data_IF_345926031368
#
_entry.id   IF_345926031368
#
_cell.length_a   1.000
_cell.length_b   1.000
_cell.length_c   1.000
_cell.angle_alpha   90.00
_cell.angle_beta   90.00
_cell.angle_gamma   90.00
#
_symmetry.space_group_name_H-M   'P 1'
#
loop_
_entity.id
_entity.type
_entity.pdbx_description
1 polymer ?
#
# COMPACT_ATOMS: atom_id res chain seq x y z
N UNK A 1 59.91 -34.40 53.18
CA UNK A 1 59.33 -34.49 52.04
C UNK A 1 58.39 -34.14 51.64
N UNK A 2 57.56 -33.29 51.57
CA UNK A 2 56.43 -33.46 50.49
C UNK A 2 56.63 -32.45 49.34
N UNK A 3 55.80 -33.18 48.55
CA UNK A 3 55.55 -32.62 46.98
C UNK A 3 54.29 -32.05 46.66
N UNK A 4 54.17 -30.93 46.99
CA UNK A 4 53.10 -30.38 46.29
C UNK A 4 52.63 -30.70 45.14
N UNK A 5 51.17 -30.66 44.58
CA UNK A 5 51.26 -30.43 43.72
C UNK A 5 50.32 -29.88 43.02
N UNK A 6 50.78 -28.96 41.78
CA UNK A 6 49.86 -27.98 41.78
C UNK A 6 49.09 -28.41 40.77
N UNK A 7 47.75 -28.15 40.90
CA UNK A 7 46.33 -28.17 39.97
C UNK A 7 46.75 -27.21 38.96
N UNK A 8 46.65 -26.91 37.65
CA UNK A 8 46.60 -25.85 37.00
C UNK A 8 45.12 -26.49 36.57
N UNK A 9 44.08 -25.44 36.92
CA UNK A 9 42.80 -25.26 36.28
C UNK A 9 42.72 -24.10 35.09
N UNK A 10 42.32 -25.38 34.35
CA UNK A 10 42.30 -24.30 32.36
C UNK A 10 40.52 -23.75 32.72
N UNK A 11 40.18 -22.87 32.77
CA UNK A 11 39.55 -22.15 32.74
C UNK A 11 38.73 -21.85 31.57
N UNK A 12 38.37 -23.02 30.40
CA UNK A 12 37.88 -22.75 29.30
C UNK A 12 36.87 -21.57 29.79
N UNK A 13 37.08 -19.77 28.60
CA UNK A 13 36.29 -19.00 28.41
C UNK A 13 35.61 -19.06 27.27
N UNK A 14 34.41 -20.12 27.01
CA UNK A 14 33.44 -19.75 25.87
C UNK A 14 33.29 -18.36 25.43
N UNK A 15 33.95 -17.72 24.61
CA UNK A 15 33.78 -16.22 24.06
C UNK A 15 32.26 -16.84 23.13
N UNK A 16 31.30 -16.24 23.67
CA UNK A 16 29.98 -16.60 23.05
C UNK A 16 30.16 -15.28 22.26
N UNK A 17 30.90 -15.30 20.80
CA UNK A 17 30.56 -14.21 20.11
C UNK A 17 29.08 -13.88 19.66
N UNK A 18 28.72 -13.44 20.16
CA UNK A 18 26.78 -12.67 20.15
C UNK A 18 27.36 -11.65 18.93
N UNK A 19 26.73 -12.23 17.62
CA UNK A 19 26.84 -11.26 16.44
C UNK A 19 26.43 -9.42 16.96
N UNK A 20 27.22 -8.72 17.25
CA UNK A 20 26.60 -7.60 17.47
C UNK A 20 25.93 -6.68 15.79
N UNK A 21 25.70 -7.51 15.21
CA UNK A 21 24.94 -7.06 13.84
C UNK A 21 23.62 -7.05 13.51
N UNK A 22 23.06 -7.85 14.67
CA UNK A 22 21.57 -8.11 14.87
C UNK A 22 20.51 -6.95 15.83
N UNK A 23 21.99 -6.12 16.13
CA UNK A 23 20.86 -5.39 17.49
C UNK A 23 20.98 -3.87 16.90
N UNK A 24 21.80 -3.27 16.53
CA UNK A 24 21.94 -1.74 15.83
C UNK A 24 21.21 -1.65 14.86
N UNK A 25 19.95 -2.34 14.36
CA UNK A 25 18.71 -1.84 13.74
C UNK A 25 17.58 -2.12 14.08
N UNK A 26 17.51 -2.47 15.31
CA UNK A 26 16.36 -2.29 15.95
C UNK A 26 16.03 -1.16 16.63
N UNK A 27 16.76 -0.25 16.84
CA UNK A 27 16.75 1.18 18.21
C UNK A 27 16.25 2.18 16.44
N UNK A 28 15.87 1.84 15.57
CA UNK A 28 15.17 3.04 14.80
C UNK A 28 13.68 2.73 14.90
N UNK A 29 13.53 2.75 16.16
CA UNK A 29 11.67 2.90 15.81
C UNK A 29 11.34 4.01 15.27
N UNK A 30 10.99 3.97 13.92
CA UNK A 30 10.28 5.22 13.70
C UNK A 30 9.06 4.76 13.85
N UNK A 31 8.29 6.15 15.19
CA UNK A 31 7.03 5.53 15.37
C UNK A 31 6.01 5.45 14.45
N UNK A 32 5.17 4.47 14.43
CA UNK A 32 4.01 4.63 13.94
C UNK A 32 2.94 3.57 14.54
N UNK A 33 1.77 4.02 14.17
CA UNK A 33 0.34 3.54 14.81
C UNK A 33 -0.31 2.08 14.62
N UNK A 34 -0.50 2.47 12.82
CA UNK A 34 -1.82 1.75 11.96
C UNK A 34 -1.33 2.03 10.80
N UNK A 35 -1.85 1.16 9.70
CA UNK A 35 -1.36 0.93 8.28
C UNK A 35 -2.93 1.56 7.89
N UNK A 36 -2.22 2.07 6.71
CA UNK A 36 -3.01 2.90 6.19
C UNK A 36 -3.26 1.63 4.46
N UNK A 37 -4.34 0.92 4.08
CA UNK A 37 -4.15 0.30 3.19
C UNK A 37 -5.15 0.95 1.90
N UNK A 38 -4.60 1.31 0.70
CA UNK A 38 -4.65 2.16 -0.15
C UNK A 38 -5.07 1.12 -1.67
N UNK A 39 -6.25 1.01 -1.90
CA UNK A 39 -6.79 0.51 -3.54
C UNK A 39 -7.20 1.61 -4.46
N UNK A 40 -7.00 1.54 -5.78
CA UNK A 40 -7.24 2.39 -6.40
C UNK A 40 -8.27 1.23 -7.56
N UNK A 41 -9.51 2.40 -7.83
CA UNK A 41 -9.98 1.69 -9.02
C UNK A 41 -9.52 1.93 -10.37
N UNK A 42 -9.21 0.50 -11.07
CA UNK A 42 -7.84 0.75 -12.19
C UNK A 42 -8.41 1.66 -13.65
N UNK A 43 -9.82 1.53 -13.47
CA UNK A 43 -10.43 2.26 -14.80
C UNK A 43 -10.09 4.01 -14.67
N UNK A 44 -10.08 4.61 -13.37
CA UNK A 44 -10.14 6.02 -13.19
C UNK A 44 -8.87 6.72 -13.07
N UNK A 45 -7.56 5.28 -13.02
CA UNK A 45 -6.55 5.41 -13.42
C UNK A 45 -6.09 6.09 -14.39
N UNK A 46 -6.97 4.86 -15.70
CA UNK A 46 -6.73 5.59 -17.12
C UNK A 46 -7.05 7.02 -17.61
N UNK A 47 -8.12 8.17 -16.41
CA UNK A 47 -8.35 8.99 -16.62
C UNK A 47 -7.44 10.18 -16.08
N UNK A 48 -6.87 9.88 -15.15
CA UNK A 48 -5.91 10.75 -13.78
C UNK A 48 -4.45 10.62 -14.12
N UNK A 49 -4.14 11.86 -14.79
CA UNK A 49 -2.60 12.20 -14.96
C UNK A 49 -2.59 12.74 -13.65
N UNK A 50 -1.22 12.24 -12.86
CA UNK A 50 -0.85 13.23 -11.70
C UNK A 50 0.08 14.20 -11.91
N UNK A 51 -0.14 15.69 -11.66
CA UNK A 51 0.73 16.65 -11.93
C UNK A 51 1.46 16.34 -11.48
N UNK A 52 3.06 16.32 -12.28
CA UNK A 52 4.30 16.06 -11.73
C UNK A 52 4.84 16.99 -10.86
N UNK A 53 4.20 18.40 -10.47
CA UNK A 53 4.12 19.41 -9.61
C UNK A 53 4.00 19.26 -8.32
N UNK A 54 2.99 17.97 -8.05
CA UNK A 54 2.48 17.72 -6.75
C UNK A 54 3.28 16.73 -6.02
N UNK A 55 3.99 15.79 -6.76
CA UNK A 55 4.85 14.98 -6.00
C UNK A 55 6.06 15.20 -5.25
N UNK A 56 6.00 15.81 -4.04
CA UNK A 56 7.85 16.42 -3.22
C UNK A 56 8.26 15.10 -3.76
N UNK A 57 8.18 14.38 -4.11
CA UNK A 57 8.76 12.74 -4.03
C UNK A 57 9.46 12.82 -5.97
N UNK A 58 10.29 13.37 -6.24
CA UNK A 58 10.84 13.23 -7.34
C UNK A 58 11.32 11.88 -7.96
N UNK A 59 11.04 10.84 -7.23
CA UNK A 59 11.32 9.23 -7.94
C UNK A 59 10.45 8.68 -8.82
N UNK A 60 9.49 9.06 -8.85
CA UNK A 60 8.22 8.68 -9.39
C UNK A 60 7.86 9.39 -10.83
N UNK A 61 8.81 10.12 -11.85
CA UNK A 61 8.48 10.85 -12.99
C UNK A 61 8.22 9.92 -13.91
N UNK A 62 6.69 9.43 -13.84
CA UNK A 62 6.21 8.88 -15.03
C UNK A 62 6.38 9.92 -16.33
N UNK A 63 7.09 9.14 -17.22
CA UNK A 63 7.36 9.98 -18.41
C UNK A 63 6.12 10.54 -19.41
N UNK A 64 6.67 11.94 -19.51
CA UNK A 64 5.08 12.99 -19.88
C UNK A 64 4.85 12.66 -21.40
N UNK A 65 4.63 11.65 -21.75
CA UNK A 65 3.91 11.10 -22.99
C UNK A 65 2.79 10.25 -23.60
N UNK A 66 1.93 10.17 -22.05
CA UNK A 66 1.30 8.63 -22.34
C UNK A 66 0.05 9.82 -23.01
N UNK A 67 -0.80 10.02 -24.24
CA UNK A 67 -1.81 9.71 -24.92
C UNK A 67 -2.68 9.37 -24.07
N UNK A 68 -4.22 10.25 -23.41
CA UNK A 68 -5.16 9.34 -22.62
C UNK A 68 -5.50 8.36 -23.74
N UNK A 69 -5.46 7.07 -22.71
CA UNK A 69 -6.12 5.76 -23.19
C UNK A 69 -7.19 5.35 -22.56
N UNK A 70 -8.53 5.27 -23.15
CA UNK A 70 -9.50 4.81 -21.99
C UNK A 70 -9.80 3.34 -21.93
N UNK A 71 -8.95 2.77 -22.73
CA UNK A 71 -8.38 0.95 -22.55
C UNK A 71 -6.86 1.07 -21.72
N UNK A 72 -6.87 1.85 -20.85
CA UNK A 72 -5.24 1.06 -20.29
C UNK A 72 -5.24 0.31 -19.65
N UNK A 73 -6.73 -0.55 -19.18
CA UNK A 73 -6.75 -1.75 -18.24
C UNK A 73 -6.40 -2.76 -18.85
N UNK A 74 -5.53 -3.66 -18.05
CA UNK A 74 -4.73 -5.26 -18.87
C UNK A 74 -6.52 -6.13 -18.75
N UNK A 75 -6.95 -6.78 -19.52
CA UNK A 75 -7.04 -7.89 -19.91
C UNK A 75 -7.70 -8.58 -18.57
N UNK A 76 -6.73 -8.84 -17.83
CA UNK A 76 -6.53 -10.01 -17.02
C UNK A 76 -6.74 -8.91 -15.18
N UNK A 77 -7.07 -8.00 -15.12
CA UNK A 77 -7.66 -7.01 -14.13
C UNK A 77 -8.57 -7.24 -14.12
N UNK A 78 -9.13 -7.33 -13.31
CA UNK A 78 -10.91 -7.30 -13.17
C UNK A 78 -11.25 -6.99 -11.68
N UNK A 79 -10.30 -6.41 -10.65
CA UNK A 79 -11.36 -5.55 -9.76
C UNK A 79 -10.26 -4.80 -9.35
N UNK A 80 -10.53 -3.86 -7.79
CA UNK A 80 -9.63 -3.25 -7.43
C UNK A 80 -8.02 -3.23 -7.16
N UNK A 81 -7.29 -2.65 -7.67
CA UNK A 81 -5.84 -3.05 -7.21
C UNK A 81 -5.51 -2.42 -6.32
N UNK A 82 -4.01 -2.61 -5.69
CA UNK A 82 -3.27 -2.19 -4.46
C UNK A 82 -2.67 -1.02 -5.30
N UNK A 83 -2.83 0.03 -3.95
CA UNK A 83 -2.07 1.11 -4.47
C UNK A 83 -0.75 0.68 -3.27
N UNK A 84 -0.99 0.54 -2.18
CA UNK A 84 0.16 0.51 -0.71
C UNK A 84 -0.61 -0.19 0.46
N UNK A 85 0.69 -0.29 1.46
CA UNK A 85 0.22 -0.47 2.29
C UNK A 85 1.24 0.04 3.67
N UNK A 86 0.41 1.45 3.56
CA UNK A 86 1.68 2.93 4.86
C UNK A 86 1.55 2.77 6.23
N UNK A 87 2.52 2.26 7.29
CA UNK A 87 2.33 2.48 8.38
C UNK A 87 1.95 3.66 8.27
N UNK A 88 1.88 4.15 9.32
CA UNK A 88 1.23 5.86 9.49
C UNK A 88 0.93 5.96 11.20
N UNK A 89 1.72 7.14 11.40
CA UNK A 89 1.45 8.12 12.84
C UNK A 89 0.15 8.70 13.35
N UNK A 90 -0.29 9.44 12.63
CA UNK A 90 -1.25 10.17 12.06
C UNK A 90 -2.16 10.50 10.66
N UNK A 91 -2.25 9.81 10.24
CA UNK A 91 -3.48 9.71 9.22
C UNK A 91 -2.25 10.36 7.83
N UNK A 92 -1.06 10.87 8.19
CA UNK A 92 -0.25 10.98 6.65
C UNK A 92 0.39 9.74 6.60
N UNK A 93 1.12 9.32 5.44
CA UNK A 93 1.87 8.08 5.23
C UNK A 93 3.50 7.69 5.38
N UNK A 94 3.55 8.37 7.24
CA UNK A 94 4.87 8.61 7.43
C UNK A 94 4.61 7.58 8.89
N UNK A 95 6.20 6.94 9.40
CA UNK A 95 7.50 7.28 8.69
C UNK A 95 7.76 6.74 6.91
N UNK A 96 8.57 7.45 6.80
CA UNK A 96 8.88 6.58 5.07
C UNK A 96 10.09 6.83 4.81
N UNK A 97 11.03 5.67 3.88
CA UNK A 97 12.50 5.87 4.05
C UNK A 97 13.23 5.43 5.37
N UNK A 98 12.87 3.98 6.04
CA UNK A 98 13.25 3.78 7.25
C UNK A 98 14.70 3.01 7.18
N UNK A 99 15.12 2.17 6.52
CA UNK A 99 16.05 2.03 5.88
C UNK A 99 16.37 1.44 4.44
N UNK A 100 17.67 2.81 4.28
CA UNK A 100 18.21 2.85 2.89
C UNK A 100 19.17 1.59 2.61
N UNK A 101 19.49 0.67 3.13
CA UNK A 101 20.54 -0.29 2.83
C UNK A 101 19.37 -1.64 2.56
N UNK A 102 18.13 -1.48 2.55
CA UNK A 102 17.20 -2.42 2.74
C UNK A 102 16.44 -2.07 0.72
N UNK A 103 17.66 -2.44 0.10
CA UNK A 103 17.12 -1.66 -1.58
C UNK A 103 16.17 -2.91 -1.76
N UNK A 104 15.09 -2.69 -2.41
CA UNK A 104 14.19 -3.72 -3.16
C UNK A 104 14.87 -5.14 -3.86
N UNK A 105 14.55 -6.28 -3.78
CA UNK A 105 14.95 -7.40 -4.97
C UNK A 105 13.86 -8.37 -5.04
N UNK A 106 13.57 -8.17 -6.26
CA UNK A 106 12.39 -8.76 -6.75
C UNK A 106 12.65 -10.38 -6.52
N UNK A 107 13.64 -10.97 -6.60
CA UNK A 107 14.39 -12.46 -6.28
C UNK A 107 13.40 -13.08 -5.34
N UNK A 108 13.33 -12.14 -4.63
CA UNK A 108 12.63 -12.49 -2.97
C UNK A 108 10.55 -12.49 -2.76
N UNK A 109 10.38 -12.14 -3.96
CA UNK A 109 8.85 -11.90 -4.33
C UNK A 109 8.30 -12.74 -5.33
N UNK A 110 9.40 -13.66 -6.05
CA UNK A 110 9.24 -14.27 -7.04
C UNK A 110 7.78 -15.09 -7.16
N UNK A 111 7.83 -15.83 -6.64
CA UNK A 111 6.18 -17.14 -6.17
C UNK A 111 5.25 -15.56 -5.87
N UNK A 112 5.67 -14.21 -5.64
CA UNK A 112 4.01 -13.27 -5.71
C UNK A 112 3.96 -12.90 -6.97
N UNK A 113 4.89 -12.58 -7.67
CA UNK A 113 5.17 -11.90 -8.87
C UNK A 113 3.78 -11.95 -9.83
N UNK A 114 3.33 -12.79 -9.92
CA UNK A 114 2.20 -13.52 -11.00
C UNK A 114 0.78 -12.93 -10.08
N UNK A 115 0.83 -13.02 -8.98
CA UNK A 115 -0.01 -12.28 -8.26
C UNK A 115 -0.46 -10.62 -8.41
N UNK A 116 0.92 -10.37 -8.00
CA UNK A 116 1.30 -8.81 -7.57
C UNK A 116 1.11 -8.33 -9.42
N UNK A 117 1.20 -8.52 -10.20
CA UNK A 117 0.89 -8.28 -11.82
C UNK A 117 -0.50 -8.19 -12.05
N UNK A 118 -1.47 -8.80 -11.29
CA UNK A 118 -3.04 -9.02 -11.02
C UNK A 118 -3.48 -7.99 -10.33
N UNK A 119 -2.98 -7.38 -9.03
CA UNK A 119 -3.63 -7.15 -7.78
C UNK A 119 -2.78 -5.81 -7.31
N UNK A 120 -1.63 -5.67 -7.91
CA UNK A 120 -0.91 -4.50 -7.78
C UNK A 120 0.03 -3.77 -8.82
N UNK A 121 -0.61 -3.16 -9.77
CA UNK A 121 -0.10 -2.46 -10.85
C UNK A 121 -0.23 -1.15 -10.98
N UNK A 122 0.54 -0.17 -11.89
CA UNK A 122 0.75 0.62 -12.16
C UNK A 122 -0.33 0.80 -13.46
N UNK A 123 -0.75 1.90 -13.63
CA UNK A 123 -1.25 2.00 -14.48
C UNK A 123 -0.93 3.73 -15.32
N UNK A 124 -0.96 4.34 -16.38
CA UNK A 124 -1.72 3.51 -17.60
C UNK A 124 -0.67 2.19 -18.19
N UNK A 125 0.27 2.43 -17.64
CA UNK A 125 1.64 1.80 -18.03
C UNK A 125 2.24 0.29 -16.99
N UNK A 126 1.28 -0.92 -17.41
CA UNK A 126 1.99 -2.34 -16.15
C UNK A 126 3.00 -2.42 -16.01
N UNK A 127 4.11 -2.22 -17.46
CA UNK A 127 5.36 -2.76 -17.64
C UNK A 127 6.53 -2.08 -16.21
N UNK A 128 5.93 -0.73 -15.57
CA UNK A 128 6.41 -0.18 -14.63
C UNK A 128 6.18 -0.54 -13.14
N UNK A 129 5.05 -1.52 -13.31
CA UNK A 129 4.70 -2.16 -11.77
C UNK A 129 5.77 -2.56 -11.17
N UNK A 130 6.79 -2.90 -11.29
CA UNK A 130 8.39 -2.79 -10.29
C UNK A 130 8.84 -1.93 -9.66
N UNK A 131 8.53 -0.86 -10.20
CA UNK A 131 9.15 0.44 -9.85
C UNK A 131 7.91 0.55 -8.24
N UNK A 132 6.77 0.92 -8.65
CA UNK A 132 5.39 1.20 -7.88
C UNK A 132 6.10 -0.02 -6.30
N UNK A 133 6.31 -1.50 -6.85
CA UNK A 133 7.06 -2.33 -6.01
C UNK A 133 8.37 -1.95 -5.39
N UNK A 134 9.19 -1.67 -6.06
CA UNK A 134 10.14 -0.80 -5.45
C UNK A 134 9.68 0.47 -4.23
N UNK A 135 8.89 1.50 -4.76
CA UNK A 135 8.65 2.30 -3.72
C UNK A 135 8.10 2.26 -2.94
N UNK A 136 7.12 1.12 -3.16
CA UNK A 136 6.48 0.74 -2.01
C UNK A 136 7.26 0.05 -0.77
N UNK A 137 8.14 -1.42 -0.99
CA UNK A 137 8.78 -1.58 -0.15
C UNK A 137 10.12 -0.60 0.28
N UNK A 138 10.59 0.33 -0.05
CA UNK A 138 11.76 1.25 0.12
C UNK A 138 11.09 2.10 1.16
N UNK A 139 10.32 2.89 0.77
CA UNK A 139 9.62 3.93 1.24
C UNK A 139 8.56 3.38 2.60
N UNK A 140 7.36 2.20 2.45
CA UNK A 140 7.11 2.26 3.45
C UNK A 140 7.13 0.79 4.08
N UNK A 141 7.62 -0.45 3.36
CA UNK A 141 7.96 -1.97 3.66
C UNK A 141 8.74 -1.79 4.35
N UNK A 142 9.90 -1.00 4.37
CA UNK A 142 11.16 -1.08 5.28
C UNK A 142 10.79 -0.05 6.83
N UNK A 143 9.72 0.81 6.79
CA UNK A 143 9.18 1.10 8.21
C UNK A 143 8.42 -0.01 9.01
N UNK A 144 7.33 -0.62 8.19
CA UNK A 144 6.52 -1.65 8.85
C UNK A 144 7.47 -3.00 9.27
N UNK A 145 8.37 -3.01 8.58
CA UNK A 145 9.31 -4.07 8.69
C UNK A 145 9.81 -4.43 10.30
N UNK A 146 9.34 -3.45 11.26
CA UNK A 146 9.48 -3.35 12.90
C UNK A 146 8.35 -4.43 13.65
N UNK A 147 7.22 -4.68 12.63
CA UNK A 147 6.21 -5.63 12.78
C UNK A 147 6.91 -7.17 12.32
N UNK A 148 6.72 -7.43 13.18
CA UNK A 148 7.69 -9.93 13.18
C UNK A 148 6.75 -10.22 11.75
N UNK A 149 5.10 -9.42 11.24
CA UNK A 149 4.16 -10.20 10.85
C UNK A 149 4.24 -9.48 9.58
N UNK A 150 5.12 -8.58 9.27
CA UNK A 150 5.50 -8.27 8.09
C UNK A 150 7.13 -7.60 8.19
N UNK A 151 8.05 -8.49 8.55
CA UNK A 151 9.58 -8.16 9.07
C UNK A 151 10.30 -8.49 7.43
N UNK A 152 10.08 -9.18 6.42
CA UNK A 152 10.30 -8.90 5.32
C UNK A 152 9.58 -8.34 3.82
N UNK A 153 10.58 -8.12 2.97
CA UNK A 153 10.06 -7.90 1.76
C UNK A 153 8.50 -8.86 1.40
N UNK A 154 9.12 -10.05 1.59
CA UNK A 154 7.76 -11.08 0.64
C UNK A 154 7.30 -11.16 1.63
N UNK A 155 7.05 -10.92 3.34
CA UNK A 155 5.78 -10.75 3.83
C UNK A 155 4.93 -9.44 4.07
N UNK A 156 5.53 -8.47 3.53
CA UNK A 156 4.70 -7.05 3.36
C UNK A 156 4.10 -7.42 2.28
N UNK A 157 4.33 -7.48 1.31
CA UNK A 157 3.95 -7.44 0.07
C UNK A 157 2.78 -9.30 0.00
N UNK A 158 2.92 -10.10 0.81
CA UNK A 158 2.20 -11.12 1.12
C UNK A 158 0.83 -10.75 1.69
N UNK A 159 1.17 -9.77 2.63
CA UNK A 159 -0.09 -9.12 3.38
C UNK A 159 -0.56 -8.32 2.90
N UNK A 160 -0.23 -7.15 2.38
CA UNK A 160 -1.05 -6.79 1.27
C UNK A 160 -1.53 -7.11 0.49
N UNK A 161 -1.63 -8.49 -0.65
CA UNK A 161 -2.25 -9.49 -1.02
C UNK A 161 -3.04 -9.86 -0.11
N UNK A 162 -3.03 -10.18 0.90
CA UNK A 162 -3.85 -10.89 1.73
C UNK A 162 -5.44 -9.80 1.71
N UNK A 163 -4.50 -8.64 2.34
CA UNK A 163 -5.72 -7.73 2.73
C UNK A 163 -6.53 -7.57 1.47
N UNK A 164 -6.53 -7.23 0.24
CA UNK A 164 -6.61 -7.06 -1.10
C UNK A 164 -7.54 -7.87 -0.88
N UNK A 165 -7.71 -9.18 -1.10
CA UNK A 165 -8.54 -10.43 -0.99
C UNK A 165 -9.33 -10.73 -0.06
N UNK A 166 -9.26 -10.23 1.44
CA UNK A 166 -9.71 -9.80 2.36
C UNK A 166 -11.07 -8.45 2.34
N UNK A 167 -10.71 -7.72 1.70
CA UNK A 167 -11.40 -6.43 1.79
C UNK A 167 -12.28 -6.69 0.22
N UNK A 168 -11.70 -6.91 -1.01
CA UNK A 168 -12.71 -7.73 -1.96
C UNK A 168 -13.70 -6.83 -2.09
N UNK A 169 -13.56 -5.22 -2.01
CA UNK A 169 -13.90 -4.11 -2.82
C UNK A 169 -14.71 -4.15 -3.56
N UNK A 170 -14.80 -4.90 -4.87
CA UNK A 170 -15.94 -5.23 -5.46
C UNK A 170 -16.74 -5.43 -5.45
N UNK A 171 -16.83 -6.45 -4.54
CA UNK A 171 -18.04 -7.77 -4.15
C UNK A 171 -19.01 -6.91 -2.84
N UNK A 172 -17.95 -6.16 -1.89
CA UNK A 172 -18.33 -5.38 -0.91
C UNK A 172 -19.42 -4.42 -1.33
N UNK A 173 -19.30 -3.61 -2.43
CA UNK A 173 -19.34 -2.08 -2.75
C UNK A 173 -21.05 -2.91 -3.73
N UNK A 174 -20.57 -3.95 -4.80
CA UNK A 174 -22.03 -4.55 -5.31
C UNK A 174 -22.78 -4.73 -4.79
N UNK A 175 -22.39 -5.79 -3.12
CA UNK A 175 -23.61 -6.18 -2.00
C UNK A 175 -24.29 -5.38 -1.45
N UNK A 176 -23.69 -3.63 -1.48
CA UNK A 176 -24.24 -2.33 -0.46
C UNK A 176 -25.03 -1.52 -2.58
N UNK A 177 -25.50 -2.08 -3.57
CA UNK A 177 -26.66 -1.65 -4.55
C UNK A 177 -25.12 -0.62 -5.03
N UNK A 178 -23.38 -0.61 -4.75
CA UNK A 178 -22.32 0.26 -5.94
C UNK A 178 -21.95 -1.20 -6.33
N UNK A 179 -22.40 -0.51 -8.10
CA UNK A 179 -21.54 -1.02 -8.83
C UNK A 179 -20.87 -0.30 -10.00
N UNK A 180 -20.09 -1.07 -10.53
CA UNK A 180 -19.44 -0.04 -11.94
C UNK A 180 -20.81 0.62 -12.65
N UNK A 181 -20.44 1.57 -13.41
CA UNK A 181 -21.47 1.89 -14.10
C UNK A 181 -21.16 3.42 -15.32
N UNK A 182 -21.44 3.12 -16.34
CA UNK A 182 -21.10 4.63 -17.30
C UNK A 182 -21.96 5.84 -17.14
N UNK A 183 -23.38 5.04 -16.82
CA UNK A 183 -24.67 5.76 -16.76
C UNK A 183 -25.09 6.61 -15.01
N UNK A 184 -24.65 5.64 -14.39
CA UNK A 184 -24.85 6.15 -12.49
C UNK A 184 -23.67 7.63 -12.29
N UNK A 185 -24.75 7.83 -10.97
CA UNK A 185 -23.66 8.78 -10.17
C UNK A 185 -24.04 8.29 -8.77
N UNK A 186 -22.91 7.74 -8.22
CA UNK A 186 -22.62 7.80 -6.77
C UNK A 186 -22.44 9.17 -5.88
N UNK A 187 -23.13 9.45 -4.65
CA UNK A 187 -22.06 9.54 -3.95
C UNK A 187 -21.35 9.31 -2.88
N UNK A 188 -20.14 10.47 -2.57
CA UNK A 188 -19.34 9.71 -1.68
C UNK A 188 -19.72 8.91 -0.57
N UNK A 189 -20.66 9.97 0.15
CA UNK A 189 -21.35 9.10 1.20
C UNK A 189 -22.06 7.64 1.32
N UNK A 190 -21.88 7.33 0.27
CA UNK A 190 -22.65 5.96 -0.06
C UNK A 190 -21.42 4.97 -0.22
N UNK A 191 -20.44 5.27 -0.76
CA UNK A 191 -18.89 4.38 -0.10
C UNK A 191 -18.77 4.48 1.09
N UNK A 192 -18.84 5.75 1.95
CA UNK A 192 -18.21 5.64 3.32
C UNK A 192 -19.28 4.65 3.90
N UNK A 193 -20.73 5.01 3.49
CA UNK A 193 -21.57 4.04 4.31
C UNK A 193 -21.72 2.74 4.34
N UNK A 194 -20.83 2.72 2.98
CA UNK A 194 -20.84 0.90 2.51
C UNK A 194 -19.71 0.55 3.30
N UNK A 195 -18.63 1.05 3.51
CA UNK A 195 -17.45 0.57 4.02
C UNK A 195 -17.92 0.52 5.97
N UNK A 196 -18.84 1.53 6.31
CA UNK A 196 -19.22 1.13 8.12
C UNK A 196 -19.74 0.27 7.92
N UNK A 197 -21.11 -0.27 6.99
CA UNK A 197 -21.74 -1.23 6.90
C UNK A 197 -20.88 -2.47 6.95
N UNK A 198 -19.92 -2.61 6.37
CA UNK A 198 -19.11 -3.87 6.10
C UNK A 198 -18.10 -3.98 7.77
N UNK A 199 -17.39 -2.87 7.71
CA UNK A 199 -16.32 -3.34 8.76
C UNK A 199 -16.28 -2.58 10.12
N UNK A 200 -17.46 -1.61 10.04
CA UNK A 200 -17.96 -1.01 11.02
C UNK A 200 -17.01 0.33 11.74
N UNK A 201 -16.42 0.89 10.87
CA UNK A 201 -14.89 1.84 11.09
C UNK A 201 -15.83 2.45 9.83
N UNK A 202 -14.82 3.73 10.34
CA UNK A 202 -15.04 4.72 9.06
C UNK A 202 -13.34 4.71 7.92
N UNK A 203 -13.71 4.11 6.39
CA UNK A 203 -12.63 4.79 5.57
C UNK A 203 -12.52 5.87 4.75
N UNK A 204 -11.94 5.64 4.10
CA UNK A 204 -11.80 7.11 3.09
C UNK A 204 -11.73 6.59 1.76
N UNK A 205 -12.44 7.72 0.93
CA UNK A 205 -13.00 7.39 -0.18
C UNK A 205 -11.75 8.58 -1.28
N UNK A 206 -11.29 8.34 -1.94
CA UNK A 206 -10.14 9.39 -3.22
C UNK A 206 -10.88 9.52 -4.32
N UNK A 207 -11.02 10.74 -4.51
CA UNK A 207 -11.63 11.32 -6.11
C UNK A 207 -10.50 11.60 -6.56
N UNK A 208 -10.59 11.72 -8.16
CA UNK A 208 -10.00 11.90 -9.14
C UNK A 208 -10.83 13.01 -10.26
N UNK A 209 -10.19 13.83 -10.82
CA UNK A 209 -10.64 14.44 -12.05
C UNK A 209 -10.03 13.82 -13.31
N UNK A 210 -10.57 13.85 -14.06
CA UNK A 210 -10.05 13.90 -15.43
C UNK A 210 -9.11 14.96 -16.35
N UNK A 211 -8.11 14.99 -16.53
CA UNK A 211 -7.17 16.34 -16.90
C UNK A 211 -8.01 16.94 -18.23
N UNK A 212 -7.66 17.58 -18.24
CA UNK A 212 -8.62 18.91 -19.02
C UNK A 212 -9.96 18.67 -19.04
N UNK A 213 -10.94 18.14 -18.39
CA UNK A 213 -12.15 18.06 -18.03
C UNK A 213 -12.52 18.33 -16.47
N UNK A 214 -12.98 19.09 -16.27
CA UNK A 214 -13.49 19.09 -14.75
C UNK A 214 -15.03 19.22 -14.80
N UNK A 215 -15.52 18.28 -15.42
CA UNK A 215 -16.77 17.91 -15.62
C UNK A 215 -17.44 16.95 -14.44
N UNK A 216 -16.70 15.48 -14.79
CA UNK A 216 -16.99 14.67 -13.89
C UNK A 216 -15.62 14.48 -12.83
N UNK A 217 -16.31 13.96 -11.36
CA UNK A 217 -15.36 13.40 -10.89
C UNK A 217 -15.62 12.12 -10.29
N UNK A 218 -14.70 11.51 -10.68
CA UNK A 218 -14.70 9.79 -10.25
C UNK A 218 -13.83 9.28 -8.90
N UNK A 219 -14.44 8.06 -8.76
CA UNK A 219 -13.79 7.49 -7.74
C UNK A 219 -12.40 6.95 -7.67
N UNK A 220 -11.23 7.36 -7.29
CA UNK A 220 -10.10 7.14 -7.24
C UNK A 220 -9.48 6.22 -6.93
N UNK A 221 -9.75 6.02 -5.62
CA UNK A 221 -9.53 5.09 -4.41
C UNK A 221 -10.04 4.98 -3.18
N UNK A 222 -10.03 3.47 -2.98
CA UNK A 222 -10.74 3.78 -0.93
C UNK A 222 -9.68 3.41 -0.40
N UNK A 223 -9.89 4.07 0.97
CA UNK A 223 -8.57 3.33 2.33
C UNK A 223 -9.43 3.13 3.19
N UNK A 224 -8.49 1.79 3.61
CA UNK A 224 -9.07 1.20 5.33
C UNK A 224 -7.81 1.13 5.77
N UNK A 225 -8.07 1.64 7.43
CA UNK A 225 -7.13 1.48 7.97
C UNK A 225 -7.20 -0.08 9.25
N UNK A 226 -6.04 -0.03 9.22
CA UNK A 226 -6.02 -1.72 10.09
C UNK A 226 -4.88 -1.20 11.55
N UNK A 227 -5.13 -1.49 11.80
CA UNK A 227 -4.25 -1.57 13.31
C UNK A 227 -3.44 -2.79 13.53
N UNK A 228 -2.06 -3.17 13.92
CA UNK A 228 -0.81 -3.75 14.13
C UNK A 228 -1.32 -5.50 14.04
N UNK A 229 -2.87 -5.56 14.64
CA UNK A 229 -2.82 -6.81 14.07
C UNK A 229 -3.93 -7.41 12.99
N UNK A 230 -3.49 -5.95 11.97
CA UNK A 230 -4.92 -6.37 10.87
C UNK A 230 -6.36 -6.31 11.25
N UNK A 231 -6.60 -5.80 12.10
CA UNK A 231 -8.02 -5.26 12.11
C UNK A 231 -8.38 -4.40 12.01
N UNK A 232 -9.66 -4.21 11.54
CA UNK A 232 -9.86 -2.75 10.71
C UNK A 232 -10.18 -1.68 12.06
N UNK A 233 -9.79 -0.78 11.75
CA UNK A 233 -9.98 0.50 12.52
C UNK A 233 -10.47 1.73 11.58
N UNK A 234 -11.05 3.34 12.86
CA UNK A 234 -11.34 3.92 11.66
C UNK A 234 -10.03 4.77 11.09
N UNK A 235 -9.83 5.16 9.97
CA UNK A 235 -9.11 6.19 9.45
C UNK A 235 -8.83 7.67 9.85
N UNK A 236 -7.71 7.94 10.55
CA UNK A 236 -7.25 9.10 10.70
C UNK A 236 -7.36 10.26 9.33
N UNK A 237 -8.09 11.57 9.61
CA UNK A 237 -8.33 12.32 8.81
C UNK A 237 -7.46 13.49 8.84
N UNK A 238 -6.32 13.63 8.28
CA UNK A 238 -4.89 14.39 8.09
C UNK A 238 -4.99 15.22 6.65
N UNK A 239 -4.81 14.34 5.78
CA UNK A 239 -4.57 15.11 4.08
C UNK A 239 -6.06 15.68 3.94
N UNK A 240 -5.49 16.83 2.90
CA UNK A 240 -7.07 17.19 2.67
C UNK A 240 -7.66 16.33 1.86
N UNK A 241 -9.17 15.99 1.83
CA UNK A 241 -10.17 15.26 1.31
C UNK A 241 -10.09 15.65 -0.29
N UNK A 242 -10.16 14.77 -1.27
CA UNK A 242 -9.88 15.15 -2.72
C UNK A 242 -11.34 15.38 -3.18
N UNK A 243 -12.19 14.59 -2.01
CA UNK A 243 -13.46 14.25 -1.94
C UNK A 243 -14.50 15.51 -1.68
N UNK A 244 -15.21 16.34 -2.11
CA UNK A 244 -16.30 17.30 -1.22
C UNK A 244 -17.44 16.74 -0.52
N UNK A 245 -18.01 16.88 0.22
CA UNK A 245 -19.34 16.53 0.96
C UNK A 245 -20.36 16.89 -0.04
N UNK A 246 -20.98 15.48 -0.25
CA UNK A 246 -21.76 15.78 -1.66
C UNK A 246 -21.66 15.87 -2.35
N UNK A 247 -20.78 15.27 -2.79
CA UNK A 247 -20.05 15.10 -4.49
C UNK A 247 -20.28 13.95 -4.87
N UNK A 248 -20.96 14.59 -6.25
CA UNK A 248 -21.51 13.00 -6.98
C UNK A 248 -20.06 12.71 -8.11
N UNK A 249 -20.03 11.24 -7.72
CA UNK A 249 -19.11 10.88 -8.67
C UNK A 249 -19.19 9.64 -9.28
N UNK A 250 -18.43 9.64 -10.76
CA UNK A 250 -18.66 8.27 -11.72
C UNK A 250 -17.71 7.24 -10.87
N UNK A 251 -18.44 5.99 -11.26
CA UNK A 251 -17.85 4.69 -10.50
C UNK A 251 -17.60 3.76 -11.97
N UNK A 252 -16.66 4.25 -13.07
CA UNK A 252 -16.92 3.66 -14.30
C UNK A 252 -16.74 2.08 -14.68
N UNK A 253 -17.01 1.70 -15.56
CA UNK A 253 -16.58 0.21 -15.72
C UNK A 253 -15.31 0.56 -16.41
N UNK A 254 -15.18 -0.96 -16.12
CA UNK A 254 -13.52 -1.29 -16.99
C UNK A 254 -13.31 -1.03 -18.27
N UNK A 255 -13.15 -0.73 -19.14
CA UNK A 255 -12.67 -0.96 -20.39
C UNK A 255 -10.94 -1.72 -21.08
N UNK A 256 -10.85 -2.28 -21.42
CA UNK A 256 -9.75 -2.90 -21.68
C UNK A 256 -8.98 -2.68 -22.93
N UNK A 257 -7.88 -2.99 -22.52
CA UNK A 257 -7.08 -2.82 -23.75
C UNK A 257 -6.95 -4.16 -24.58
#
# INVERSE_FOLDING_TARGET
METKRVLLLLSFAIVLSISLGDEEFANQSHDWKYFVFSQWWPQSQCYYKENADSLADQSFRIVNDYRFRNDCVPTYVENWTIHGLWPTLNGTPHPGWCNDSWKFNESKIEDLKSKMMRQWITLPDSSESELLWKHEWEKHGTCAASLPAVSSEHAYFLQALTLNRQTNLLKMLADKGLSPSDDNMYKVEEFEDAIMKEYGVKGRVICVKERGDDQYTYIGGIRICFNKTFSPIDCLVTEPERCREGEALKYPVIIRA
#
